data_IF_725555296299
#
_entry.id   IF_725555296299
#
_cell.length_a   1.000
_cell.length_b   1.000
_cell.length_c   1.000
_cell.angle_alpha   90.00
_cell.angle_beta   90.00
_cell.angle_gamma   90.00
#
_symmetry.space_group_name_H-M   'P 1'
#
loop_
_entity.id
_entity.type
_entity.pdbx_description
1 polymer ?
#
# COMPACT_ATOMS: atom_id res chain seq x y z
N UNK A 1 -19.99 61.70 -72.69
CA UNK A 1 -21.14 61.17 -73.18
C UNK A 1 -21.76 61.14 -71.62
N UNK A 2 -22.92 61.47 -70.76
CA UNK A 2 -23.51 60.52 -69.99
C UNK A 2 -24.87 59.40 -69.78
N UNK A 3 -24.70 58.55 -69.18
CA UNK A 3 -25.82 57.53 -69.40
C UNK A 3 -27.13 57.65 -68.15
N UNK A 4 -28.11 57.80 -68.65
CA UNK A 4 -29.58 58.08 -68.31
C UNK A 4 -30.03 57.14 -67.41
N UNK A 5 -29.75 57.17 -65.75
CA UNK A 5 -30.48 56.36 -65.22
C UNK A 5 -31.97 56.87 -64.69
N UNK A 6 -33.02 55.61 -65.35
CA UNK A 6 -34.02 56.06 -65.61
C UNK A 6 -35.09 56.68 -64.12
N UNK A 7 -34.19 56.35 -63.13
CA UNK A 7 -35.46 56.13 -61.65
C UNK A 7 -35.95 57.73 -60.95
N UNK A 8 -34.74 58.60 -61.45
CA UNK A 8 -35.16 60.10 -60.94
C UNK A 8 -34.32 61.08 -61.64
N UNK A 9 -34.22 61.24 -62.83
CA UNK A 9 -34.08 62.43 -63.97
C UNK A 9 -33.13 63.27 -63.80
N UNK A 10 -31.69 62.83 -63.02
CA UNK A 10 -30.96 63.24 -62.88
C UNK A 10 -29.52 63.10 -63.45
N UNK A 11 -28.79 63.64 -64.54
CA UNK A 11 -28.08 63.29 -65.61
C UNK A 11 -26.32 62.89 -64.89
N UNK A 12 -25.97 61.59 -65.19
CA UNK A 12 -25.16 61.36 -63.57
C UNK A 12 -23.94 61.27 -64.87
N UNK A 13 -22.56 61.76 -64.58
CA UNK A 13 -21.28 61.53 -65.43
C UNK A 13 -21.35 60.45 -65.54
N UNK A 14 -21.17 59.70 -66.72
CA UNK A 14 -20.66 58.04 -66.77
C UNK A 14 -19.83 57.49 -65.79
N UNK A 15 -18.67 58.53 -65.69
CA UNK A 15 -17.45 58.45 -64.82
C UNK A 15 -17.82 57.97 -63.58
N UNK A 16 -18.98 58.52 -62.94
CA UNK A 16 -19.39 58.41 -61.51
C UNK A 16 -20.19 57.04 -61.39
N UNK A 17 -20.62 56.65 -62.16
CA UNK A 17 -21.63 55.19 -62.50
C UNK A 17 -20.54 54.10 -62.40
N UNK A 18 -19.70 54.11 -63.06
CA UNK A 18 -18.63 52.89 -63.50
C UNK A 18 -17.63 52.88 -62.34
N UNK A 19 -16.94 54.36 -61.82
CA UNK A 19 -16.19 54.00 -60.52
C UNK A 19 -17.03 53.79 -59.91
N UNK A 20 -18.68 53.64 -59.06
CA UNK A 20 -19.80 53.02 -58.24
C UNK A 20 -20.15 51.79 -58.82
N UNK A 21 -20.14 51.36 -60.04
CA UNK A 21 -19.84 49.73 -60.43
C UNK A 21 -18.81 49.23 -60.04
N UNK A 22 -17.18 49.34 -60.10
CA UNK A 22 -16.07 48.78 -59.65
C UNK A 22 -15.86 48.80 -57.69
N UNK A 23 -16.01 49.88 -57.20
CA UNK A 23 -16.26 50.00 -55.59
C UNK A 23 -17.23 48.95 -55.20
N UNK A 24 -18.22 48.89 -55.86
CA UNK A 24 -19.07 47.27 -55.66
C UNK A 24 -18.69 46.29 -55.62
N UNK A 25 -18.12 46.09 -56.71
CA UNK A 25 -17.04 45.26 -57.42
C UNK A 25 -16.22 44.78 -56.43
N UNK A 26 -15.25 45.25 -55.88
CA UNK A 26 -13.94 45.12 -55.01
C UNK A 26 -14.85 45.09 -53.92
N UNK A 27 -15.74 46.17 -53.16
CA UNK A 27 -15.82 45.51 -52.00
C UNK A 27 -17.17 43.66 -51.83
N UNK A 28 -17.96 43.44 -52.78
CA UNK A 28 -18.08 42.13 -52.69
C UNK A 28 -17.30 41.15 -53.05
N UNK A 29 -15.60 41.27 -53.61
CA UNK A 29 -14.66 40.28 -54.11
C UNK A 29 -14.36 40.61 -52.59
N UNK A 30 -14.30 41.53 -51.39
CA UNK A 30 -12.95 41.92 -50.14
C UNK A 30 -14.39 40.23 -49.37
N UNK A 31 -15.48 41.06 -49.02
CA UNK A 31 -16.13 40.38 -48.81
C UNK A 31 -16.16 38.80 -48.83
N UNK A 32 -16.55 38.15 -50.07
CA UNK A 32 -16.00 37.15 -50.34
C UNK A 32 -14.72 36.33 -49.93
N UNK A 33 -13.81 37.18 -50.13
CA UNK A 33 -12.49 36.73 -49.00
C UNK A 33 -12.11 36.35 -47.56
N UNK A 34 -12.91 37.43 -47.64
CA UNK A 34 -12.82 37.63 -45.96
C UNK A 34 -14.03 36.59 -45.34
N UNK A 35 -14.89 36.14 -46.11
CA UNK A 35 -15.77 34.67 -45.46
C UNK A 35 -15.12 33.84 -45.54
N UNK A 36 -14.26 33.44 -46.91
CA UNK A 36 -13.60 32.00 -47.17
C UNK A 36 -12.46 32.37 -45.88
N UNK A 37 -12.06 33.78 -45.52
CA UNK A 37 -10.58 33.68 -44.49
C UNK A 37 -11.27 33.08 -43.13
N UNK A 38 -12.88 33.55 -42.92
CA UNK A 38 -13.42 32.82 -41.89
C UNK A 38 -13.20 31.87 -41.44
N UNK A 39 -13.98 31.38 -42.60
CA UNK A 39 -14.31 29.49 -42.92
C UNK A 39 -13.25 28.97 -42.61
N UNK A 40 -12.22 29.01 -43.37
CA UNK A 40 -10.94 28.57 -43.12
C UNK A 40 -10.38 28.88 -41.82
N UNK A 41 -10.32 29.88 -41.14
CA UNK A 41 -10.00 29.91 -39.65
C UNK A 41 -10.83 29.26 -38.87
N UNK A 42 -12.05 28.95 -38.97
CA UNK A 42 -12.84 28.17 -38.26
C UNK A 42 -12.53 26.27 -38.25
N UNK A 43 -12.00 26.43 -39.67
CA UNK A 43 -12.07 25.06 -39.68
C UNK A 43 -10.54 24.40 -39.22
N UNK A 44 -9.53 25.15 -38.95
CA UNK A 44 -8.18 24.89 -38.52
C UNK A 44 -8.41 24.93 -36.76
N UNK A 45 -9.12 26.08 -36.53
CA UNK A 45 -9.66 25.85 -35.41
C UNK A 45 -10.62 25.31 -34.27
N UNK A 46 -10.92 23.92 -35.38
CA UNK A 46 -11.79 22.67 -34.87
C UNK A 46 -10.93 22.03 -34.84
N UNK A 47 -10.23 21.45 -35.59
CA UNK A 47 -8.81 20.54 -35.76
C UNK A 47 -7.98 20.21 -34.84
N UNK A 48 -7.39 22.18 -34.20
CA UNK A 48 -6.64 22.34 -33.30
C UNK A 48 -7.25 21.75 -32.12
N UNK A 49 -8.75 22.51 -32.09
CA UNK A 49 -9.46 22.15 -30.54
C UNK A 49 -9.53 20.01 -30.48
N UNK A 50 -9.93 19.40 -31.41
CA UNK A 50 -9.88 18.23 -31.75
C UNK A 50 -8.95 17.74 -31.04
N UNK A 51 -7.64 17.80 -31.93
CA UNK A 51 -5.69 17.64 -32.00
C UNK A 51 -5.71 17.25 -29.81
N UNK A 52 -5.93 18.96 -29.34
CA UNK A 52 -5.83 18.84 -28.63
C UNK A 52 -6.64 18.52 -27.47
N UNK A 53 -7.43 18.37 -27.47
CA UNK A 53 -8.74 17.50 -26.40
C UNK A 53 -8.23 15.57 -26.33
N UNK A 54 -8.24 15.55 -27.99
CA UNK A 54 -7.40 13.98 -27.57
C UNK A 54 -5.90 13.69 -27.44
N UNK A 55 -5.18 14.86 -27.57
CA UNK A 55 -3.85 14.64 -26.79
C UNK A 55 -3.52 15.06 -25.27
N UNK A 56 -5.15 16.13 -24.88
CA UNK A 56 -4.98 16.01 -23.69
C UNK A 56 -6.05 14.62 -22.55
N UNK A 57 -6.85 13.92 -23.49
CA UNK A 57 -7.37 13.12 -22.62
C UNK A 57 -6.05 11.90 -22.71
N UNK A 58 -5.17 11.73 -23.69
CA UNK A 58 -3.79 10.69 -23.45
C UNK A 58 -2.76 10.90 -22.58
N UNK A 59 -2.96 12.23 -23.00
CA UNK A 59 -1.34 12.83 -21.35
C UNK A 59 -2.14 12.35 -20.41
N UNK A 60 -3.68 12.92 -20.19
CA UNK A 60 -4.20 12.51 -18.49
C UNK A 60 -4.60 11.83 -18.04
N UNK A 61 -4.26 10.60 -18.71
CA UNK A 61 -4.75 9.09 -18.76
C UNK A 61 -3.58 8.30 -18.00
N UNK A 62 -2.73 8.50 -19.57
CA UNK A 62 -1.00 8.15 -18.62
C UNK A 62 -0.62 8.89 -16.78
N UNK A 63 -0.63 10.20 -16.90
CA UNK A 63 -0.07 10.76 -15.93
C UNK A 63 -1.32 10.27 -14.54
N UNK A 64 -2.84 10.27 -15.14
CA UNK A 64 -3.07 9.82 -13.81
C UNK A 64 -3.35 8.00 -13.71
N UNK A 65 -2.95 7.53 -14.39
CA UNK A 65 -2.26 5.36 -14.29
C UNK A 65 -0.97 6.35 -13.38
N UNK A 66 -0.19 6.95 -13.85
CA UNK A 66 1.35 6.82 -12.88
C UNK A 66 1.62 6.83 -11.71
N UNK A 67 0.29 8.56 -11.42
CA UNK A 67 -0.03 9.08 -9.88
C UNK A 67 -0.69 7.83 -9.20
N UNK A 68 -1.64 6.71 -10.11
CA UNK A 68 -2.45 5.89 -9.24
C UNK A 68 -1.31 4.51 -8.91
N UNK A 69 -0.62 4.33 -9.72
CA UNK A 69 0.10 3.26 -9.39
C UNK A 69 1.42 3.79 -8.31
N UNK A 70 1.32 4.69 -8.53
CA UNK A 70 3.12 5.49 -7.17
C UNK A 70 2.28 5.26 -6.09
N UNK A 71 0.79 5.80 -6.01
CA UNK A 71 0.32 5.37 -4.81
C UNK A 71 0.02 4.50 -4.37
N UNK A 72 -0.39 3.07 -4.94
CA UNK A 72 -0.84 1.93 -4.76
C UNK A 72 0.62 1.24 -3.94
N UNK A 73 1.76 1.71 -5.21
CA UNK A 73 2.81 1.25 -4.40
C UNK A 73 3.18 1.61 -3.11
N UNK A 74 3.25 2.41 -2.81
CA UNK A 74 3.33 3.47 -1.51
C UNK A 74 2.75 2.81 -0.46
N UNK A 75 1.03 2.73 -0.80
CA UNK A 75 0.33 2.14 0.07
C UNK A 75 0.63 0.95 0.88
N UNK A 76 1.27 -0.02 -0.50
CA UNK A 76 1.60 -1.57 0.03
C UNK A 76 2.62 -1.72 0.40
N UNK A 77 3.93 -0.97 0.29
CA UNK A 77 4.71 -1.07 1.20
C UNK A 77 4.56 -0.41 2.17
N UNK A 78 3.95 0.76 3.02
CA UNK A 78 3.27 0.94 3.95
C UNK A 78 2.46 -0.08 4.79
N UNK A 79 1.69 -0.43 4.54
CA UNK A 79 1.01 -1.70 4.76
C UNK A 79 2.11 -2.91 5.43
N UNK A 80 2.90 -3.49 4.22
CA UNK A 80 3.70 -4.39 4.79
C UNK A 80 4.68 -3.94 5.82
N UNK A 81 5.11 -2.85 6.44
CA UNK A 81 6.26 -1.97 6.63
C UNK A 81 5.03 -1.99 8.28
N UNK A 82 3.73 -1.50 8.33
CA UNK A 82 2.83 -1.25 9.58
C UNK A 82 3.05 -2.97 10.40
N UNK A 83 2.67 -3.94 9.14
CA UNK A 83 2.56 -5.30 9.88
C UNK A 83 3.53 -5.99 10.26
N UNK A 84 5.21 -5.82 9.88
CA UNK A 84 6.19 -5.77 9.82
C UNK A 84 6.23 -5.56 11.64
N UNK A 85 6.03 -4.12 11.65
CA UNK A 85 6.73 -3.89 12.93
C UNK A 85 5.82 -4.26 14.08
N UNK A 86 4.82 -4.78 13.88
CA UNK A 86 3.55 -5.26 14.65
C UNK A 86 3.78 -6.62 15.23
N UNK A 87 4.89 -6.96 14.37
CA UNK A 87 5.54 -8.80 14.79
C UNK A 87 5.75 -8.63 16.21
N UNK A 88 6.84 -8.08 16.35
CA UNK A 88 8.05 -7.98 17.44
C UNK A 88 7.02 -7.54 18.50
N UNK A 89 6.18 -7.02 18.60
CA UNK A 89 5.53 -6.26 20.03
C UNK A 89 4.62 -7.52 20.14
N UNK A 90 3.62 -7.81 19.19
CA UNK A 90 2.92 -9.12 19.38
C UNK A 90 3.44 -10.25 19.73
N UNK A 91 4.89 -10.64 19.40
CA UNK A 91 5.33 -11.47 19.92
C UNK A 91 5.64 -11.67 21.36
N UNK A 92 5.78 -10.56 21.89
CA UNK A 92 6.75 -10.10 23.20
C UNK A 92 5.41 -10.20 24.14
N UNK A 93 4.65 -9.50 23.50
CA UNK A 93 3.19 -9.45 24.43
C UNK A 93 2.41 -11.22 24.15
N UNK A 94 2.07 -11.87 23.44
CA UNK A 94 2.16 -13.25 23.80
C UNK A 94 2.64 -14.42 24.45
N UNK A 95 4.35 -13.97 24.43
CA UNK A 95 5.32 -14.77 25.49
C UNK A 95 5.32 -14.53 26.96
N UNK A 96 4.84 -12.98 27.15
CA UNK A 96 4.08 -12.11 28.37
C UNK A 96 3.16 -12.96 29.25
N UNK A 97 1.99 -12.82 27.96
CA UNK A 97 0.76 -14.00 28.24
C UNK A 97 1.04 -15.15 28.68
N UNK A 98 1.37 -15.60 27.72
CA UNK A 98 2.13 -17.18 28.03
C UNK A 98 2.61 -17.31 29.62
N UNK A 99 3.80 -16.64 29.59
CA UNK A 99 4.34 -16.99 31.23
C UNK A 99 3.74 -16.23 32.38
N UNK A 100 2.40 -15.31 32.18
CA UNK A 100 1.80 -14.78 33.19
C UNK A 100 0.74 -15.94 33.62
N UNK A 101 0.08 -16.81 32.30
CA UNK A 101 -1.00 -17.92 32.65
C UNK A 101 -0.07 -18.75 33.23
N UNK A 102 1.10 -19.37 32.67
CA UNK A 102 1.95 -20.36 33.21
C UNK A 102 2.08 -20.35 34.73
N UNK A 103 2.48 -18.97 35.20
CA UNK A 103 3.27 -18.78 36.29
C UNK A 103 1.65 -18.85 37.73
N UNK A 104 0.88 -18.38 36.81
CA UNK A 104 -0.67 -18.10 37.34
C UNK A 104 -1.32 -19.92 37.48
N UNK A 105 -0.89 -20.62 36.78
CA UNK A 105 -1.05 -22.28 37.24
C UNK A 105 -0.06 -22.56 38.27
N UNK A 106 0.72 -22.05 38.02
CA UNK A 106 2.12 -23.35 39.08
C UNK A 106 1.49 -22.41 41.01
N UNK A 107 1.41 -21.28 40.92
CA UNK A 107 0.72 -20.48 41.90
C UNK A 107 -0.70 -21.27 42.25
N UNK A 108 -1.29 -21.76 41.62
CA UNK A 108 -2.68 -22.70 41.72
C UNK A 108 -2.46 -24.06 42.28
N UNK A 109 -1.25 -25.16 41.28
CA UNK A 109 -1.50 -26.46 41.46
C UNK A 109 0.39 -26.45 41.30
N UNK A 110 0.88 -26.52 42.56
CA UNK A 110 3.03 -26.84 42.15
C UNK A 110 2.51 -28.04 41.55
N UNK A 111 2.02 -28.85 41.25
CA UNK A 111 2.20 -29.86 40.84
C UNK A 111 2.46 -30.15 39.46
N UNK A 112 1.41 -28.85 38.55
CA UNK A 112 2.04 -28.52 37.51
C UNK A 112 3.43 -28.26 37.18
N UNK A 113 4.22 -27.30 37.80
CA UNK A 113 5.41 -27.52 37.23
C UNK A 113 6.40 -29.03 37.40
N UNK A 114 5.76 -30.06 38.17
CA UNK A 114 6.55 -31.52 37.77
C UNK A 114 6.14 -31.99 36.67
N UNK A 115 4.51 -31.98 36.26
CA UNK A 115 4.32 -32.22 35.14
C UNK A 115 5.01 -31.64 33.71
N UNK A 116 5.34 -30.03 33.47
CA UNK A 116 6.03 -29.53 32.83
C UNK A 116 7.05 -30.62 32.59
N UNK A 117 8.60 -30.27 33.76
CA UNK A 117 9.42 -31.06 33.90
C UNK A 117 9.32 -32.37 33.14
N UNK A 118 8.48 -33.00 34.05
CA UNK A 118 8.37 -34.32 33.42
C UNK A 118 7.72 -34.73 31.76
N UNK A 119 7.49 -33.68 31.03
CA UNK A 119 6.81 -33.30 30.00
C UNK A 119 8.43 -32.81 29.12
N UNK A 120 9.02 -32.54 29.37
CA UNK A 120 10.16 -31.84 28.85
C UNK A 120 11.32 -33.28 28.92
N UNK A 121 11.51 -33.71 30.39
CA UNK A 121 12.65 -35.18 30.27
C UNK A 121 11.81 -35.99 28.99
N UNK A 122 10.96 -36.16 29.04
CA UNK A 122 10.07 -37.55 28.00
C UNK A 122 10.77 -36.74 26.47
N UNK A 123 10.26 -35.81 26.04
CA UNK A 123 10.53 -35.18 24.96
C UNK A 123 11.87 -35.38 24.55
N UNK A 124 13.06 -34.78 25.31
CA UNK A 124 14.51 -35.09 25.58
C UNK A 124 15.05 -36.42 25.13
N UNK A 125 13.61 -37.81 24.96
CA UNK A 125 14.01 -39.39 24.90
C UNK A 125 15.69 -39.87 25.16
N UNK A 126 16.50 -39.21 26.24
CA UNK A 126 17.29 -40.27 26.93
C UNK A 126 16.84 -41.33 27.50
N UNK A 127 17.62 -42.39 27.11
CA UNK A 127 17.79 -43.73 27.58
C UNK A 127 18.71 -44.54 27.98
N UNK A 128 20.19 -43.87 28.67
CA UNK A 128 21.21 -43.91 29.42
C UNK A 128 22.13 -42.72 29.88
N UNK A 129 22.54 -42.39 30.75
CA UNK A 129 23.56 -41.39 31.32
C UNK A 129 22.80 -40.54 32.02
N UNK A 130 23.55 -39.30 32.31
CA UNK A 130 23.22 -38.33 33.27
C UNK A 130 22.62 -37.25 32.62
N UNK A 131 20.93 -36.77 32.99
CA UNK A 131 20.42 -36.12 32.44
C UNK A 131 20.69 -34.68 33.53
N UNK A 132 20.58 -33.42 33.48
CA UNK A 132 21.02 -32.14 33.92
C UNK A 132 19.85 -31.18 33.40
N UNK A 133 18.79 -31.65 34.49
CA UNK A 133 17.87 -30.40 34.25
C UNK A 133 17.78 -28.78 35.09
N UNK A 134 18.10 -28.11 34.12
CA UNK A 134 18.39 -26.23 34.84
C UNK A 134 16.83 -25.78 35.05
N UNK A 135 17.30 -25.61 36.28
CA UNK A 135 15.78 -25.02 36.72
C UNK A 135 15.93 -23.78 37.64
N UNK A 136 15.09 -22.64 37.60
CA UNK A 136 15.46 -21.26 38.31
C UNK A 136 15.03 -21.63 39.88
N UNK A 137 16.40 -21.09 40.65
CA UNK A 137 16.87 -21.62 41.95
C UNK A 137 15.64 -21.36 43.25
N UNK A 138 14.60 -20.78 42.77
CA UNK A 138 13.35 -20.33 43.60
C UNK A 138 12.34 -21.97 43.12
N UNK A 139 12.40 -22.79 42.00
CA UNK A 139 11.56 -23.85 41.79
C UNK A 139 12.32 -25.11 42.05
N UNK A 140 13.73 -24.87 42.44
CA UNK A 140 14.29 -26.26 43.19
C UNK A 140 13.64 -26.91 44.14
N UNK A 141 13.37 -26.46 44.99
CA UNK A 141 12.87 -26.98 45.95
C UNK A 141 11.74 -27.76 46.03
N UNK A 142 10.46 -27.03 44.70
CA UNK A 142 9.23 -27.57 44.01
C UNK A 142 9.85 -29.28 43.49
N UNK A 143 10.53 -28.76 42.73
CA UNK A 143 10.74 -30.19 41.93
C UNK A 143 11.88 -31.04 42.61
N UNK A 144 12.27 -30.87 43.75
CA UNK A 144 12.91 -31.56 44.61
C UNK A 144 12.17 -33.09 44.90
N UNK A 145 11.13 -31.58 45.78
CA UNK A 145 9.82 -33.04 46.28
C UNK A 145 9.58 -33.87 45.23
N UNK A 146 8.97 -33.45 44.34
CA UNK A 146 8.78 -34.07 43.05
C UNK A 146 9.69 -35.44 42.25
N UNK A 147 10.80 -35.42 42.96
CA UNK A 147 12.14 -36.46 42.09
C UNK A 147 11.53 -37.47 41.72
N UNK A 148 11.23 -38.25 43.10
CA UNK A 148 11.06 -39.82 42.93
C UNK A 148 9.88 -40.29 41.31
N UNK A 149 9.25 -39.18 41.59
CA UNK A 149 8.11 -39.43 40.62
C UNK A 149 8.46 -38.93 39.15
N UNK A 150 9.80 -37.88 39.09
CA UNK A 150 9.60 -37.92 37.96
C UNK A 150 11.19 -39.10 37.20
N UNK A 151 12.17 -39.67 38.00
CA UNK A 151 12.74 -40.51 38.21
C UNK A 151 11.97 -41.70 37.78
N UNK A 152 10.73 -42.12 38.13
CA UNK A 152 9.48 -43.23 37.82
C UNK A 152 9.04 -43.05 36.42
N UNK A 153 9.68 -42.23 35.76
CA UNK A 153 9.22 -42.20 34.59
C UNK A 153 10.43 -42.14 33.45
N UNK A 154 11.85 -41.86 33.78
CA UNK A 154 12.71 -42.24 32.92
C UNK A 154 13.09 -43.77 32.99
N UNK A 155 13.82 -44.12 31.96
CA UNK A 155 14.96 -45.31 31.55
C UNK A 155 15.62 -45.72 33.08
N UNK A 156 15.15 -46.37 33.40
CA UNK A 156 16.33 -47.13 34.61
C UNK A 156 17.91 -47.03 34.76
N UNK A 157 18.12 -46.54 33.71
CA UNK A 157 19.50 -46.32 33.27
C UNK A 157 19.97 -44.79 33.15
N UNK A 158 19.03 -43.78 33.56
CA UNK A 158 19.31 -42.28 33.51
C UNK A 158 19.62 -42.05 34.90
N UNK A 159 20.17 -40.82 35.00
CA UNK A 159 20.88 -40.60 36.97
C UNK A 159 20.01 -39.23 36.58
N UNK A 160 19.07 -38.49 36.76
CA UNK A 160 18.97 -37.25 36.51
C UNK A 160 19.41 -36.78 37.99
N UNK A 161 19.52 -35.21 37.34
CA UNK A 161 20.39 -34.14 38.27
C UNK A 161 19.87 -32.96 38.11
N UNK A 162 18.66 -32.58 38.98
CA UNK A 162 18.12 -30.99 39.15
C UNK A 162 19.92 -30.36 39.25
N UNK A 163 19.57 -28.92 38.74
CA UNK A 163 20.59 -28.22 39.08
C UNK A 163 20.04 -26.82 38.98
N UNK A 164 20.18 -25.65 40.09
CA UNK A 164 19.85 -24.23 39.74
C UNK A 164 20.77 -23.58 38.79
N UNK A 165 20.21 -22.99 38.05
CA UNK A 165 20.31 -22.13 37.39
C UNK A 165 19.51 -20.54 37.25
N UNK A 166 20.20 -19.59 37.82
CA UNK A 166 19.46 -18.05 37.57
C UNK A 166 19.67 -17.47 35.80
N UNK A 167 20.00 -18.35 35.09
CA UNK A 167 19.58 -17.71 33.58
C UNK A 167 18.16 -19.08 32.99
N UNK A 168 17.90 -19.69 33.94
CA UNK A 168 16.87 -20.08 33.34
C UNK A 168 15.62 -19.11 34.18
N UNK A 169 14.55 -18.68 33.44
CA UNK A 169 13.27 -18.13 34.24
C UNK A 169 12.68 -19.32 34.81
N UNK A 170 12.18 -18.29 36.07
CA UNK A 170 10.77 -18.72 36.98
C UNK A 170 10.01 -19.56 35.98
N UNK A 171 9.82 -20.88 36.55
CA UNK A 171 8.55 -21.76 35.66
C UNK A 171 9.10 -22.31 34.67
N UNK A 172 10.62 -22.31 34.46
CA UNK A 172 11.13 -23.15 33.15
C UNK A 172 12.23 -24.15 33.84
N UNK A 173 12.70 -25.07 32.90
CA UNK A 173 13.25 -26.20 32.86
C UNK A 173 13.96 -26.88 31.57
#
# INVERSE_FOLDING_TARGET
MGRLVQRFGRLIPGEVLDARGEADAILRSARAQADALLDEARAAAATIRQEAHRQGETEGRVACEDAFSTLMIAARADAQRVRADAVPAARTLALRMAEKIVGRAIELDPATLAHIASDALMAAHVRTGVVLLRVHPEDLATLETARPALVARLASAVDLRLVADAAVGRAGC
#
